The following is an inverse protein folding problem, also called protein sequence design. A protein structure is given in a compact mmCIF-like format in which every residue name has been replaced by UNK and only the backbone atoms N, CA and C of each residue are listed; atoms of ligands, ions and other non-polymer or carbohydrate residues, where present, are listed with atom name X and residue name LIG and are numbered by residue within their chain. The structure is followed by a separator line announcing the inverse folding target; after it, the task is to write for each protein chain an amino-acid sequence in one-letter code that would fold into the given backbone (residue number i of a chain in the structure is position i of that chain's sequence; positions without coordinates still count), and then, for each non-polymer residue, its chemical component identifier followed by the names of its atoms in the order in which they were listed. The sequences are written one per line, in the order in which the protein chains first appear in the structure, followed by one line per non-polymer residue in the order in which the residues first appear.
data_IF_290787898704
#
_entry.id   IF_290787898704
#
_cell.length_a   1.000
_cell.length_b   1.000
_cell.length_c   1.000
_cell.angle_alpha   90.00
_cell.angle_beta   90.00
_cell.angle_gamma   90.00
#
_symmetry.space_group_name_H-M   'P 1'
#
loop_
_entity.id
_entity.type
_entity.pdbx_description
1 polymer ?
#
# COMPACT_ATOMS: atom_id res chain seq x y z
N UNK A 1 9.86 -15.11 -1.91
CA UNK A 1 11.47 -14.13 -1.28
C UNK A 1 10.81 -14.74 0.21
N UNK A 2 9.36 -14.79 0.97
CA UNK A 2 9.20 -14.81 2.26
C UNK A 2 9.56 -13.95 3.05
N UNK A 3 10.15 -12.49 2.29
CA UNK A 3 10.50 -11.42 3.42
C UNK A 3 9.60 -11.04 4.06
N UNK A 4 8.47 -10.67 4.00
CA UNK A 4 7.13 -11.10 4.33
C UNK A 4 6.21 -11.68 4.42
N UNK A 5 6.04 -12.51 5.55
CA UNK A 5 5.28 -13.77 5.51
C UNK A 5 3.68 -13.73 5.17
N UNK A 6 2.88 -14.18 4.38
CA UNK A 6 1.30 -13.77 4.16
C UNK A 6 1.42 -14.26 2.67
N UNK A 7 -0.08 -14.83 2.48
CA UNK A 7 -0.38 -15.30 0.81
C UNK A 7 -0.64 -14.09 -0.08
N UNK A 8 -1.27 -14.44 -0.84
CA UNK A 8 -1.73 -13.40 -1.96
C UNK A 8 -2.97 -14.50 -2.82
N UNK A 9 -4.08 -13.51 -2.40
CA UNK A 9 -5.16 -14.01 -2.98
C UNK A 9 -5.83 -13.02 -4.34
N UNK A 10 -6.98 -13.81 -5.04
CA UNK A 10 -7.42 -13.43 -6.05
C UNK A 10 -8.41 -12.36 -5.25
N UNK A 11 -8.75 -11.08 -5.87
CA UNK A 11 -10.24 -10.73 -5.48
C UNK A 11 -11.37 -11.54 -6.43
N UNK A 12 -12.58 -11.70 -5.50
CA UNK A 12 -13.86 -12.34 -6.10
C UNK A 12 -14.95 -11.41 -5.56
N UNK A 13 -16.25 -11.86 -6.34
CA UNK A 13 -17.23 -10.81 -6.26
C UNK A 13 -17.73 -10.35 -7.71
N UNK A 14 -18.47 -8.85 -6.93
CA UNK A 14 -19.21 -8.07 -8.30
C UNK A 14 -18.32 -7.20 -9.04
N UNK A 15 -17.26 -6.36 -8.01
CA UNK A 15 -16.26 -5.44 -8.73
C UNK A 15 -15.39 -5.70 -9.70
N UNK A 16 -15.22 -5.02 -10.65
CA UNK A 16 -14.66 -5.14 -12.32
C UNK A 16 -13.19 -5.45 -11.52
N UNK A 17 -12.79 -6.68 -12.24
CA UNK A 17 -11.61 -6.99 -12.21
C UNK A 17 -10.52 -6.96 -13.10
N UNK A 18 -9.47 -6.54 -13.51
CA UNK A 18 -8.55 -5.65 -12.24
C UNK A 18 -8.87 -4.88 -11.31
N UNK A 19 -9.15 -4.39 -10.17
CA UNK A 19 -8.77 -3.24 -9.18
C UNK A 19 -8.03 -2.50 -9.99
N UNK A 20 -9.00 -1.25 -11.06
CA UNK A 20 -8.09 -0.57 -11.89
C UNK A 20 -8.63 0.81 -11.63
N UNK A 21 -7.41 2.16 -11.58
CA UNK A 21 -8.10 3.00 -11.24
C UNK A 21 -7.60 3.91 -9.80
N UNK A 22 -7.82 5.55 -9.36
CA UNK A 22 -7.60 5.45 -8.19
C UNK A 22 -8.31 5.20 -7.01
N UNK A 23 -7.43 5.16 -5.80
CA UNK A 23 -8.07 4.76 -4.55
C UNK A 23 -7.79 5.39 -3.58
N UNK A 24 -8.39 5.72 -2.44
CA UNK A 24 -7.88 6.79 -1.49
C UNK A 24 -6.73 5.74 -0.44
N UNK A 25 -5.79 5.72 0.45
CA UNK A 25 -5.46 5.12 1.76
C UNK A 25 -5.84 5.38 2.48
N UNK A 26 -5.95 4.66 3.97
CA UNK A 26 -5.78 4.05 5.09
C UNK A 26 -4.64 4.29 5.58
N UNK A 27 -4.17 4.91 5.86
CA UNK A 27 -2.33 4.90 6.32
C UNK A 27 -2.44 5.20 8.03
N UNK A 28 -1.57 4.08 8.59
CA UNK A 28 -0.99 3.79 10.01
C UNK A 28 -0.13 5.46 10.32
N UNK A 29 -0.71 5.53 10.99
CA UNK A 29 -0.15 7.26 12.03
C UNK A 29 1.32 6.63 12.24
N UNK A 30 2.39 7.65 11.60
CA UNK A 30 3.82 7.37 12.10
C UNK A 30 4.57 7.02 11.56
N UNK A 31 3.96 6.08 10.50
CA UNK A 31 4.86 5.29 9.33
C UNK A 31 5.08 6.63 8.12
N UNK A 32 7.14 5.80 8.53
CA UNK A 32 7.40 6.85 7.74
C UNK A 32 7.47 7.46 6.36
N UNK A 33 7.12 5.98 5.61
CA UNK A 33 6.52 6.20 3.91
C UNK A 33 5.41 7.45 3.90
N UNK A 34 4.94 7.66 4.71
CA UNK A 34 3.64 8.73 4.56
C UNK A 34 3.63 9.85 5.39
N UNK A 35 5.23 10.28 5.72
CA UNK A 35 5.15 11.62 6.42
C UNK A 35 5.30 12.76 5.62
N UNK A 36 4.15 13.76 6.42
CA UNK A 36 4.07 15.24 5.92
C UNK A 36 3.44 14.89 4.43
N UNK A 37 2.60 13.89 4.65
CA UNK A 37 1.22 13.69 3.64
C UNK A 37 0.08 13.30 3.96
N UNK A 38 -1.46 14.05 3.04
CA UNK A 38 -2.55 13.80 3.60
C UNK A 38 -3.10 12.42 4.39
N UNK A 39 -3.62 12.83 5.40
CA UNK A 39 -4.22 11.17 6.00
C UNK A 39 -5.20 10.61 5.23
N UNK A 40 -4.96 11.01 3.73
CA UNK A 40 -5.95 9.80 2.92
C UNK A 40 -5.32 10.11 1.55
N UNK A 41 -4.36 9.76 1.15
CA UNK A 41 -3.50 9.77 -0.25
C UNK A 41 -4.25 8.72 -1.05
N UNK A 42 -3.98 9.40 -2.27
CA UNK A 42 -4.83 9.03 -3.01
C UNK A 42 -4.30 8.58 -4.39
N UNK A 43 -4.39 6.93 -4.88
CA UNK A 43 -2.95 6.42 -5.31
C UNK A 43 -4.14 5.76 -6.79
N UNK A 44 -2.78 5.62 -7.44
CA UNK A 44 -3.59 4.27 -8.49
C UNK A 44 -2.62 3.16 -8.18
N UNK A 45 -3.64 2.30 -8.69
CA UNK A 45 -4.04 0.76 -8.52
C UNK A 45 -4.28 0.16 -9.63
N UNK A 46 -3.65 -0.46 -10.45
CA UNK A 46 -4.02 -1.78 -11.23
C UNK A 46 -3.35 -3.16 -10.74
N UNK A 47 -4.52 -3.97 -10.33
CA UNK A 47 -4.02 -5.68 -9.94
C UNK A 47 -5.16 -6.59 -9.60
N UNK A 48 -5.22 -7.21 -9.47
CA UNK A 48 -6.23 -8.85 -9.51
C UNK A 48 -6.42 -9.18 -8.81
N UNK A 49 -5.00 -9.29 -7.77
CA UNK A 49 -4.45 -9.97 -6.61
C UNK A 49 -3.95 -9.33 -5.41
N UNK A 50 -4.29 -9.51 -4.27
CA UNK A 50 -3.62 -8.37 -3.28
C UNK A 50 -3.34 -9.68 -1.99
N UNK A 51 -2.43 -9.12 -1.49
CA UNK A 51 -1.54 -9.66 -0.38
C UNK A 51 -2.33 -9.56 0.93
N UNK A 52 -1.91 -10.83 1.92
CA UNK A 52 -2.73 -11.11 3.36
C UNK A 52 -1.96 -11.58 3.81
N UNK A 53 -0.86 -10.22 4.75
CA UNK A 53 0.38 -10.68 5.51
C UNK A 53 -0.18 -11.47 6.86
N UNK A 54 1.10 -12.10 7.20
CA UNK A 54 0.23 -13.16 8.28
C UNK A 54 0.26 -12.43 9.99
N UNK A 55 1.09 -11.84 9.78
CA UNK A 55 0.84 -10.31 11.31
C UNK A 55 0.17 -8.85 10.44
N UNK A 56 -0.45 -8.43 11.30
CA UNK A 56 -1.06 -7.32 11.10
C UNK A 56 -0.10 -5.77 11.21
N UNK A 57 0.49 -6.28 12.28
CA UNK A 57 1.78 -6.08 12.16
C UNK A 57 2.84 -4.85 11.39
N UNK A 58 3.02 -5.90 10.02
CA UNK A 58 3.31 -5.94 9.01
C UNK A 58 3.04 -4.91 8.42
N UNK A 59 1.36 -4.38 8.08
CA UNK A 59 0.48 -3.69 7.54
C UNK A 59 1.13 -2.37 7.86
N UNK A 60 1.34 -1.59 6.83
CA UNK A 60 1.06 -0.04 7.13
C UNK A 60 0.35 0.66 6.79
N UNK A 61 -0.89 0.50 5.47
CA UNK A 61 -1.73 0.93 4.76
C UNK A 61 -2.57 0.21 4.31
N UNK A 62 -4.02 0.21 4.39
CA UNK A 62 -5.14 -0.09 3.71
C UNK A 62 -5.77 0.60 2.71
N UNK A 63 -6.76 -0.37 1.80
CA UNK A 63 -7.81 0.70 1.23
C UNK A 63 -8.50 -0.26 1.05
N UNK A 64 -9.78 0.18 0.22
CA UNK A 64 -11.02 -0.62 0.18
C UNK A 64 -11.62 -0.90 -1.32
N UNK A 65 -11.72 -1.65 -1.71
CA UNK A 65 -12.64 -2.06 -3.20
C UNK A 65 -13.00 -3.43 -2.90
N UNK A 66 -14.49 -3.14 -2.64
CA UNK A 66 -15.40 -4.30 -2.20
C UNK A 66 -15.08 -4.46 -1.08
N UNK A 67 -13.85 -5.24 -0.51
CA UNK A 67 -13.51 -4.94 0.52
C UNK A 67 -12.13 -4.93 1.08
N UNK A 68 -11.28 -4.06 2.34
CA UNK A 68 -10.89 -3.98 2.94
C UNK A 68 -9.74 -4.90 2.05
N UNK A 69 -8.54 -4.38 2.07
CA UNK A 69 -7.61 -4.98 1.59
C UNK A 69 -6.06 -4.54 1.97
N UNK A 70 -4.91 -5.19 2.24
CA UNK A 70 -3.63 -4.58 2.35
C UNK A 70 -2.83 -3.82 1.39
N UNK A 71 -2.90 -2.31 1.39
CA UNK A 71 -2.61 -1.31 -0.08
C UNK A 71 -0.75 -1.25 0.31
N UNK A 72 0.00 -1.12 1.81
CA UNK A 72 1.27 -1.78 1.83
C UNK A 72 1.48 -1.91 3.06
N UNK A 73 2.91 -2.62 3.18
CA UNK A 73 3.48 -3.26 3.82
C UNK A 73 4.86 -2.76 4.60
N UNK A 74 5.03 -3.01 5.87
CA UNK A 74 6.61 -2.82 6.35
C UNK A 74 6.96 -3.70 7.02
N UNK A 75 8.45 -3.80 6.89
CA UNK A 75 9.23 -5.52 7.96
C UNK A 75 10.51 -4.31 8.12
N UNK A 76 10.83 -3.66 8.73
CA UNK A 76 12.16 -3.70 9.29
C UNK A 76 12.33 -2.59 7.92
N UNK A 77 13.31 -2.62 7.61
CA UNK A 77 13.76 -2.23 6.30
C UNK A 77 13.22 -2.36 4.77
N UNK A 78 12.71 -3.41 4.62
CA UNK A 78 11.48 -3.65 3.76
C UNK A 78 10.26 -3.54 3.50
N UNK A 79 10.11 -2.63 2.37
CA UNK A 79 8.98 -1.52 1.59
C UNK A 79 8.36 -2.38 1.03
N UNK A 80 6.93 -2.45 0.60
CA UNK A 80 6.18 -3.15 -0.09
C UNK A 80 5.20 -2.18 -0.83
N UNK A 81 4.36 -2.12 -1.53
CA UNK A 81 3.03 -1.23 -1.80
C UNK A 81 2.57 -1.83 -3.01
N UNK A 82 0.95 -2.02 -2.99
CA UNK A 82 0.60 -2.62 -4.30
C UNK A 82 -0.03 -1.56 -5.63
N UNK A 83 -0.19 -0.36 -4.74
CA UNK A 83 -0.42 0.90 -5.94
C UNK A 83 0.99 1.49 -6.86
N UNK A 84 0.91 2.11 -7.39
CA UNK A 84 2.35 2.43 -8.26
C UNK A 84 2.46 4.20 -7.93
N UNK A 85 3.35 4.32 -7.28
CA UNK A 85 3.74 5.32 -6.17
C UNK A 85 4.33 6.27 -7.89
N UNK A 86 4.90 5.50 -8.55
CA UNK A 86 5.76 6.71 -9.91
C UNK A 86 4.09 7.43 -10.70
N UNK A 87 3.03 6.31 -10.94
CA UNK A 87 1.85 6.58 -11.43
C UNK A 87 0.77 7.64 -10.40
N UNK A 88 1.12 7.75 -9.42
CA UNK A 88 0.14 8.26 -7.79
C UNK A 88 0.24 9.98 -7.94
N UNK A 89 1.09 10.28 -8.84
CA UNK A 89 1.18 12.19 -9.35
C UNK A 89 1.80 12.35 -7.94
N UNK A 90 1.16 14.00 -7.28
CA UNK A 90 2.29 14.46 -6.18
C UNK A 90 2.33 13.40 -5.01
N UNK A 91 1.34 12.54 -4.72
CA UNK A 91 1.13 11.39 -3.02
C UNK A 91 2.23 10.88 -3.60
N UNK A 92 2.25 9.77 -4.62
CA UNK A 92 3.10 9.12 -5.27
C UNK A 92 4.91 9.63 -5.70
N UNK A 93 4.70 10.83 -5.28
CA UNK A 93 6.13 11.30 -5.57
C UNK A 93 6.47 11.83 -4.03
N UNK A 94 5.81 12.34 -3.23
CA UNK A 94 6.17 12.44 -1.96
C UNK A 94 6.24 11.22 -1.00
N UNK A 95 6.09 9.90 -1.33
CA UNK A 95 5.88 8.22 -0.87
C UNK A 95 7.59 8.08 -1.36
N UNK A 96 8.16 8.37 -2.91
CA UNK A 96 9.17 7.91 -3.51
C UNK A 96 10.32 9.06 -2.84
N UNK A 97 10.14 10.31 -2.31
CA UNK A 97 10.77 10.90 -1.34
C UNK A 97 11.46 10.85 0.04
N UNK A 98 10.13 10.38 0.57
CA UNK A 98 10.13 10.01 2.20
C UNK A 98 10.94 8.34 2.17
N UNK A 99 10.64 7.51 1.04
CA UNK A 99 11.29 6.21 0.97
C UNK A 99 12.88 6.42 0.52
N UNK A 100 13.58 7.49 -0.21
CA UNK A 100 14.48 7.43 -0.37
C UNK A 100 14.95 8.18 0.67
N UNK A 101 14.48 9.50 1.85
CA UNK A 101 15.15 9.93 2.33
C UNK A 101 14.76 9.21 4.20
N UNK A 102 14.53 8.19 3.95
CA UNK A 102 14.69 7.20 4.64
C UNK A 102 16.02 6.64 5.38
N UNK A 103 16.35 7.36 6.55
CA UNK A 103 17.53 6.95 7.25
C UNK A 103 17.36 5.21 8.57
N UNK A 104 17.10 4.90 8.26
CA UNK A 104 16.81 3.30 9.22
C UNK A 104 16.41 3.77 10.32
N UNK A 105 15.88 5.22 10.66
CA UNK A 105 14.72 5.28 11.59
C UNK A 105 13.53 5.30 11.45
#
# INVERSE_FOLDING_TARGET
LNLIPGTVRRFEGVMKIPHMGWNDLDCQSGEPLFYNMSSRPFTYFVHSYYCIPDSSDDIIATSRYGIDFCAAVRKNNIWGVQFHPEKSHQDGLQMLLNFSNWNGK
#
